data_IF_026935311116
#
_entry.id   IF_026935311116
#
_cell.length_a   1.000
_cell.length_b   1.000
_cell.length_c   1.000
_cell.angle_alpha   90.00
_cell.angle_beta   90.00
_cell.angle_gamma   90.00
#
_symmetry.space_group_name_H-M   'P 1'
#
loop_
_entity.id
_entity.type
_entity.pdbx_description
1 polymer ?
#
# COMPACT_ATOMS: atom_id res chain seq x y z
N UNK A 1 -2.71 -13.40 -9.77
CA UNK A 1 -1.56 -13.31 -8.84
C UNK A 1 -0.99 -11.94 -9.14
N UNK A 2 0.02 -11.04 -8.07
CA UNK A 2 0.56 -9.55 -8.27
C UNK A 2 1.65 -9.81 -8.97
N UNK A 3 2.22 -8.78 -9.49
CA UNK A 3 3.77 -8.69 -9.64
C UNK A 3 4.68 -7.66 -8.89
N UNK A 4 5.80 -8.00 -8.60
CA UNK A 4 6.61 -7.47 -8.13
C UNK A 4 7.15 -6.62 -9.37
N UNK A 5 7.42 -4.95 -9.41
CA UNK A 5 8.02 -4.67 -10.33
C UNK A 5 8.59 -3.44 -10.38
N UNK A 6 9.38 -3.22 -10.94
CA UNK A 6 10.15 -1.19 -10.83
C UNK A 6 9.47 -0.46 -11.27
N UNK A 7 9.46 0.82 -10.57
CA UNK A 7 8.67 1.73 -10.87
C UNK A 7 8.83 1.91 -11.94
N UNK A 8 9.42 2.04 -13.20
CA UNK A 8 9.58 2.82 -14.35
C UNK A 8 8.50 1.79 -15.21
N UNK A 9 8.79 0.20 -15.43
CA UNK A 9 7.86 -0.61 -15.60
C UNK A 9 6.52 -0.57 -15.01
N UNK A 10 6.20 0.05 -14.10
CA UNK A 10 4.76 0.41 -13.45
C UNK A 10 4.47 1.50 -13.97
N UNK A 11 4.85 2.46 -14.60
CA UNK A 11 4.46 3.25 -15.16
C UNK A 11 4.04 3.51 -16.50
N UNK A 12 4.65 2.49 -16.94
CA UNK A 12 4.06 1.92 -18.38
C UNK A 12 2.92 0.70 -18.04
N UNK A 13 2.87 0.49 -17.31
CA UNK A 13 1.46 -0.76 -17.04
C UNK A 13 0.80 0.43 -16.53
N UNK A 14 0.54 1.10 -15.92
CA UNK A 14 -0.50 2.31 -15.65
C UNK A 14 -1.12 2.50 -16.43
N UNK A 15 0.07 3.41 -17.56
CA UNK A 15 -0.35 4.15 -18.47
C UNK A 15 -0.81 3.38 -19.84
N UNK A 16 -0.88 1.68 -19.62
CA UNK A 16 -1.85 1.22 -20.67
C UNK A 16 -3.39 0.35 -19.63
N UNK A 17 -3.42 0.44 -18.39
CA UNK A 17 -4.80 0.47 -18.09
C UNK A 17 -5.35 1.63 -18.27
N UNK A 18 -4.78 2.98 -18.03
CA UNK A 18 -5.60 4.07 -18.18
C UNK A 18 -6.42 4.21 -19.81
N UNK A 19 -5.23 3.77 -20.67
CA UNK A 19 -5.62 3.60 -22.58
C UNK A 19 -6.94 2.44 -22.55
N UNK A 20 -6.56 1.49 -21.33
CA UNK A 20 -7.77 0.57 -21.53
C UNK A 20 -9.20 0.82 -21.09
N UNK A 21 -9.32 1.92 -20.30
CA UNK A 21 -10.06 2.44 -19.54
C UNK A 21 -10.52 1.77 -18.22
N UNK A 22 -9.20 1.50 -17.37
CA UNK A 22 -9.32 0.92 -15.97
C UNK A 22 -9.03 1.70 -15.01
N UNK A 23 -9.61 2.14 -14.13
CA UNK A 23 -9.42 2.72 -12.64
C UNK A 23 -8.17 2.25 -11.74
N UNK A 24 -7.69 2.85 -11.12
CA UNK A 24 -6.07 2.43 -10.25
C UNK A 24 -6.87 3.00 -9.09
N UNK A 25 -6.67 1.81 -8.17
CA UNK A 25 -6.18 2.11 -6.60
C UNK A 25 -5.15 1.77 -5.90
N UNK A 26 -4.58 2.24 -5.26
CA UNK A 26 -3.21 2.73 -4.36
C UNK A 26 -3.19 2.36 -2.73
N UNK A 27 -2.46 1.71 -2.61
CA UNK A 27 -2.22 1.09 -1.26
C UNK A 27 -0.86 0.85 -0.44
N UNK A 28 -0.41 1.60 0.75
CA UNK A 28 0.77 1.58 0.58
C UNK A 28 0.78 1.61 2.21
N UNK A 29 2.18 0.85 2.82
CA UNK A 29 2.71 0.49 3.96
C UNK A 29 4.00 -0.31 4.09
N UNK A 30 4.22 -0.63 5.38
CA UNK A 30 5.74 -1.58 5.54
C UNK A 30 5.41 -2.71 5.34
N UNK A 31 4.13 -3.43 5.78
CA UNK A 31 3.75 -4.64 5.43
C UNK A 31 4.48 -5.62 6.08
N UNK A 32 4.75 -6.08 7.37
CA UNK A 32 6.00 -6.19 8.24
C UNK A 32 5.46 -7.82 8.92
N UNK A 33 5.37 -8.43 8.60
CA UNK A 33 4.34 -9.66 9.39
C UNK A 33 3.31 -9.60 9.18
N UNK A 34 2.54 -10.43 7.94
CA UNK A 34 1.63 -10.09 7.46
C UNK A 34 0.45 -10.56 8.48
N UNK A 35 -0.82 -10.14 8.96
CA UNK A 35 -1.87 -10.79 9.34
C UNK A 35 -2.79 -10.40 8.36
N UNK A 36 -4.16 -10.79 9.15
CA UNK A 36 -5.70 -10.69 9.06
C UNK A 36 -6.10 -9.52 8.47
N UNK A 37 -5.46 -8.29 9.74
CA UNK A 37 -5.68 -6.88 9.22
C UNK A 37 -5.34 -6.27 8.07
N UNK A 38 -3.77 -6.97 7.30
CA UNK A 38 -3.18 -6.60 6.57
C UNK A 38 -3.73 -7.23 4.92
N UNK A 39 -4.46 -7.74 5.25
CA UNK A 39 -5.28 -8.71 4.01
C UNK A 39 -6.68 -8.41 3.71
N UNK A 40 -7.54 -8.40 5.07
CA UNK A 40 -8.97 -7.44 4.84
C UNK A 40 -9.27 -6.11 4.26
N UNK A 41 -7.54 -4.98 5.10
CA UNK A 41 -7.36 -3.88 4.50
C UNK A 41 -6.87 -3.98 2.89
N UNK A 42 -5.74 -5.07 2.10
CA UNK A 42 -5.74 -4.95 0.60
C UNK A 42 -6.64 -5.32 -0.30
N UNK A 43 -8.01 -6.80 0.63
CA UNK A 43 -8.96 -6.50 -0.43
C UNK A 43 -9.79 -6.17 -0.31
N UNK A 44 -10.21 -5.19 0.43
CA UNK A 44 -11.21 -4.00 0.76
C UNK A 44 -10.22 -2.78 -0.62
N UNK A 45 -9.07 -2.49 -0.39
CA UNK A 45 -8.47 -1.54 -1.43
C UNK A 45 -8.66 -2.15 -2.89
N UNK A 46 -8.80 -3.16 -2.91
CA UNK A 46 -8.64 -4.02 -4.48
C UNK A 46 -10.10 -3.88 -4.98
N UNK A 47 -11.31 -3.72 -3.93
CA UNK A 47 -12.53 -3.39 -4.34
C UNK A 47 -12.87 -2.55 -5.08
N UNK A 48 -12.35 -0.89 -4.95
CA UNK A 48 -12.50 0.33 -4.94
C UNK A 48 -11.68 0.60 -6.78
N UNK A 49 -11.35 -0.08 -7.40
CA UNK A 49 -10.81 0.60 -8.54
C UNK A 49 -10.64 -1.38 -9.00
N UNK A 50 -10.29 -1.20 -10.48
CA UNK A 50 -10.03 -2.25 -11.91
C UNK A 50 -8.60 -2.65 -11.27
N UNK A 51 -8.10 -2.00 -11.31
CA UNK A 51 -6.38 -2.59 -10.62
C UNK A 51 -6.21 -2.10 -9.37
N UNK A 52 -5.22 -2.65 -8.25
CA UNK A 52 -5.07 -2.04 -7.20
C UNK A 52 -3.24 -2.39 -7.09
N UNK A 53 -2.61 -1.22 -7.56
CA UNK A 53 -0.99 -1.34 -7.01
C UNK A 53 -0.71 -1.07 -5.56
N UNK A 54 0.15 -2.06 -5.08
CA UNK A 54 0.75 -1.36 -3.33
C UNK A 54 2.10 -1.19 -3.84
N UNK A 55 2.69 -0.06 -2.80
CA UNK A 55 3.88 0.16 -2.57
C UNK A 55 4.20 0.15 -1.47
N UNK A 56 5.16 -0.72 -1.49
CA UNK A 56 5.84 -1.21 0.31
C UNK A 56 7.40 -0.51 0.59
N UNK A 57 7.23 0.03 1.79
CA UNK A 57 8.42 0.54 2.31
C UNK A 57 9.40 -0.15 2.07
N UNK A 58 10.91 0.27 1.57
CA UNK A 58 12.23 0.00 1.68
C UNK A 58 12.69 -0.43 3.27
N UNK A 59 13.57 -1.02 3.22
CA UNK A 59 14.09 -1.84 4.97
C UNK A 59 14.40 -0.65 5.99
N UNK A 60 14.60 0.69 4.80
CA UNK A 60 15.57 1.92 5.99
C UNK A 60 14.38 2.68 6.53
N UNK A 61 13.13 2.78 5.45
CA UNK A 61 11.65 3.49 6.09
C UNK A 61 11.19 2.55 6.88
N UNK A 62 11.17 1.59 6.55
CA UNK A 62 10.46 0.27 7.24
C UNK A 62 11.16 0.20 9.01
N UNK A 63 12.18 0.55 9.02
CA UNK A 63 13.04 0.38 10.56
C UNK A 63 12.73 1.99 11.17
N UNK A 64 11.86 2.62 10.64
CA UNK A 64 11.64 3.88 11.25
C UNK A 64 10.26 3.68 12.55
N UNK A 65 9.82 2.25 12.37
CA UNK A 65 8.58 1.80 12.64
C UNK A 65 9.16 1.62 14.70
N UNK A 66 10.19 1.19 15.05
CA UNK A 66 10.61 0.34 15.40
C UNK A 66 12.01 0.11 16.03
N UNK A 67 12.56 -0.61 17.28
CA UNK A 67 14.12 -1.44 16.87
C UNK A 67 13.38 -2.68 16.37
N UNK A 68 14.68 -3.07 15.92
CA UNK A 68 14.26 -4.54 15.31
C UNK A 68 13.30 -4.52 14.03
N UNK A 69 13.03 -3.77 13.80
CA UNK A 69 12.20 -3.66 12.60
C UNK A 69 13.11 -2.97 10.81
N UNK A 70 13.03 -3.61 10.16
CA UNK A 70 11.30 -4.84 9.48
C UNK A 70 12.08 -6.30 10.30
N UNK A 71 11.06 -7.38 10.66
CA UNK A 71 11.55 -8.09 10.32
C UNK A 71 12.05 -9.46 9.28
N UNK A 72 11.26 -8.90 8.13
CA UNK A 72 11.27 -9.50 6.96
C UNK A 72 11.79 -8.32 5.87
N UNK A 73 13.15 -8.66 5.34
CA UNK A 73 13.41 -7.85 3.82
C UNK A 73 12.36 -7.42 2.76
N UNK A 74 12.68 -5.87 2.39
CA UNK A 74 11.27 -5.38 1.68
C UNK A 74 11.25 -6.62 0.60
N UNK A 75 12.07 -7.11 -0.44
CA UNK A 75 11.86 -7.88 -1.54
C UNK A 75 10.71 -9.25 -0.76
N UNK A 76 11.07 -9.61 0.23
CA UNK A 76 10.03 -10.91 0.84
C UNK A 76 8.73 -10.62 1.30
N UNK A 77 8.70 -8.91 2.09
CA UNK A 77 7.55 -8.38 1.81
C UNK A 77 6.57 -7.86 0.76
N UNK A 78 7.25 -7.14 -0.52
CA UNK A 78 6.77 -7.37 -1.71
C UNK A 78 5.86 -8.65 -2.04
N UNK A 79 7.40 -9.54 -2.16
CA UNK A 79 6.49 -11.01 -2.76
C UNK A 79 5.27 -11.44 -2.08
N UNK A 80 4.91 -11.45 -0.78
CA UNK A 80 4.02 -12.09 0.02
C UNK A 80 2.96 -11.00 -0.46
N UNK A 81 3.00 -9.91 -0.07
CA UNK A 81 1.80 -8.99 -0.59
C UNK A 81 1.38 -9.27 -2.46
N UNK A 82 2.34 -9.24 -3.53
CA UNK A 82 1.89 -9.68 -4.52
C UNK A 82 0.65 -11.31 -4.63
N UNK A 83 1.36 -11.97 -3.36
CA UNK A 83 0.67 -13.24 -3.19
C UNK A 83 -0.92 -12.87 -3.07
N UNK A 84 -1.27 -11.95 -2.59
CA UNK A 84 -2.55 -11.44 -1.93
C UNK A 84 -3.53 -11.68 -3.16
N UNK A 85 -4.75 -11.72 -3.21
CA UNK A 85 -6.05 -11.76 -3.86
C UNK A 85 -6.38 -10.54 -4.01
N UNK A 86 -6.70 -9.82 -5.53
CA UNK A 86 -7.15 -8.83 -5.98
C UNK A 86 -5.81 -7.73 -5.91
N UNK A 87 -4.51 -7.84 -5.62
CA UNK A 87 -2.88 -7.51 -5.47
C UNK A 87 -2.59 -7.55 -7.46
N UNK A 88 -2.73 -6.20 -8.04
CA UNK A 88 -1.77 -6.42 -9.19
C UNK A 88 -0.57 -6.05 -9.70
N UNK A 89 0.00 -5.30 -8.82
CA UNK A 89 1.02 -4.73 -8.79
C UNK A 89 2.00 -4.12 -7.42
N UNK A 90 2.98 -4.34 -7.50
CA UNK A 90 3.89 -4.22 -5.88
C UNK A 90 4.72 -3.55 -6.63
N UNK A 91 5.29 -2.24 -5.72
CA UNK A 91 6.68 -1.53 -5.77
C UNK A 91 7.48 -1.55 -4.67
N UNK A 92 8.55 -1.56 -4.53
CA UNK A 92 8.82 -0.81 -3.36
C UNK A 92 9.33 0.73 -3.40
N UNK A 93 9.88 1.56 -2.22
CA UNK A 93 9.64 3.12 -2.23
C UNK A 93 10.72 3.22 -0.92
N UNK A 94 11.33 4.07 -1.49
CA UNK A 94 12.49 4.96 -0.11
C UNK A 94 12.07 6.02 0.38
N UNK A 95 11.11 7.04 -0.02
CA UNK A 95 10.53 8.07 -0.06
C UNK A 95 10.37 8.22 1.41
N UNK A 96 10.22 9.39 2.05
CA UNK A 96 9.86 9.44 3.70
C UNK A 96 8.15 9.56 3.20
N UNK A 97 7.71 9.98 2.13
CA UNK A 97 6.39 9.79 2.26
C UNK A 97 5.64 9.12 0.63
N UNK A 98 4.74 8.82 0.67
CA UNK A 98 4.37 8.46 -0.68
C UNK A 98 3.85 9.47 -1.49
N UNK A 99 3.37 10.84 -1.04
CA UNK A 99 3.23 11.63 -2.14
C UNK A 99 4.08 11.74 -3.66
N UNK A 100 5.31 11.74 -3.68
CA UNK A 100 5.94 11.53 -5.04
C UNK A 100 5.19 10.45 -5.62
N UNK A 101 4.73 8.74 -5.09
CA UNK A 101 4.25 7.95 -5.76
C UNK A 101 3.06 8.38 -6.61
N UNK A 102 1.90 9.15 -5.14
CA UNK A 102 0.97 9.63 -5.63
C UNK A 102 0.86 10.54 -7.24
N UNK A 103 1.67 11.73 -6.82
CA UNK A 103 1.98 12.50 -7.97
C UNK A 103 2.26 12.06 -9.42
N UNK A 104 2.99 10.78 -9.44
CA UNK A 104 3.45 10.40 -10.59
C UNK A 104 2.68 9.46 -10.85
N UNK A 105 1.94 8.49 -10.06
CA UNK A 105 1.25 7.40 -10.52
C UNK A 105 -0.71 7.94 -11.35
N UNK A 106 -1.19 8.88 -10.23
CA UNK A 106 -2.49 9.97 -9.80
C UNK A 106 -3.10 8.59 -9.71
N UNK A 107 -3.40 7.83 -9.27
CA UNK A 107 -4.09 6.86 -8.93
C UNK A 107 -5.44 7.39 -8.81
N UNK A 108 -6.68 6.39 -9.22
CA UNK A 108 -7.93 7.28 -9.10
C UNK A 108 -8.61 7.43 -7.33
N UNK A 109 -7.85 6.42 -6.61
CA UNK A 109 -8.44 6.16 -5.40
C UNK A 109 -6.88 6.19 -4.67
N UNK A 110 -6.97 6.68 -3.27
CA UNK A 110 -5.69 5.98 -2.04
C UNK A 110 -6.38 5.62 -1.34
N UNK A 111 -5.88 4.64 -1.10
CA UNK A 111 -6.86 3.72 0.29
C UNK A 111 -6.06 3.57 1.31
N UNK A 112 -6.47 4.07 2.73
CA UNK A 112 -5.82 4.16 3.38
C UNK A 112 -6.95 3.47 4.97
N UNK A 113 -6.00 2.62 6.16
CA UNK A 113 -6.87 1.69 6.71
C UNK A 113 -7.81 2.65 8.10
N UNK A 114 -8.59 2.16 8.75
CA UNK A 114 -9.67 2.86 9.71
C UNK A 114 -8.83 3.78 10.92
N UNK A 115 -7.37 3.91 10.79
CA UNK A 115 -6.74 4.65 11.48
C UNK A 115 -6.50 6.25 11.34
N UNK A 116 -7.15 6.20 9.92
CA UNK A 116 -7.69 7.54 9.63
C UNK A 116 -8.84 7.75 9.40
N UNK A 117 -9.42 9.12 8.62
CA UNK A 117 -10.74 9.11 8.42
C UNK A 117 -10.55 10.11 7.28
N UNK A 118 -11.15 10.58 6.03
CA UNK A 118 -10.90 11.40 4.89
C UNK A 118 -10.06 12.51 5.35
N UNK A 119 -10.35 13.04 6.02
CA UNK A 119 -9.64 14.81 6.24
C UNK A 119 -8.50 14.53 6.93
N UNK A 120 -7.72 13.27 7.78
CA UNK A 120 -6.65 13.71 8.60
C UNK A 120 -5.33 12.37 7.93
N UNK A 121 -6.19 12.14 6.45
CA UNK A 121 -5.45 11.25 5.69
C UNK A 121 -4.05 12.18 5.63
N UNK A 122 -2.93 12.00 5.81
CA UNK A 122 -1.50 12.83 5.52
C UNK A 122 -1.52 13.75 3.95
N UNK A 123 -2.17 12.86 3.16
CA UNK A 123 -1.55 13.01 1.62
C UNK A 123 -3.16 13.60 0.71
N UNK A 124 -3.71 13.58 1.71
CA UNK A 124 -5.19 14.43 1.35
C UNK A 124 -5.02 15.42 0.49
N UNK A 125 -4.07 16.40 0.71
CA UNK A 125 -3.96 17.71 -0.36
C UNK A 125 -3.49 17.41 -1.63
N UNK A 126 -2.44 16.20 -1.99
CA UNK A 126 -1.62 15.67 -3.19
C UNK A 126 -2.74 14.88 -3.71
N UNK A 127 -3.60 13.86 -3.18
CA UNK A 127 -4.57 13.18 -4.05
C UNK A 127 -5.92 14.19 -4.58
N UNK A 128 -6.59 14.73 -3.52
CA UNK A 128 -7.46 16.11 -4.20
C UNK A 128 -6.82 17.09 -5.48
N UNK A 129 -5.58 17.64 -5.30
CA UNK A 129 -4.74 18.28 -6.79
C UNK A 129 -5.10 18.08 -7.66
N UNK A 130 -4.94 15.94 -8.05
CA UNK A 130 -4.74 15.49 -9.61
C UNK A 130 -6.25 15.10 -9.75
N UNK A 131 -7.18 15.66 -8.84
CA UNK A 131 -8.78 14.53 -8.74
C UNK A 131 -8.96 13.40 -8.75
N UNK A 132 -7.83 12.99 -7.73
CA UNK A 132 -8.54 11.79 -7.12
C UNK A 132 -9.38 11.99 -5.59
N UNK A 133 -9.92 10.92 -5.34
CA UNK A 133 -10.16 10.56 -4.33
C UNK A 133 -9.69 9.73 -2.83
N UNK A 134 -9.93 9.28 -1.45
CA UNK A 134 -9.38 9.21 -0.70
C UNK A 134 -11.02 7.87 -0.21
N UNK A 135 -10.56 6.98 0.31
CA UNK A 135 -11.11 5.68 0.29
C UNK A 135 -10.60 5.23 1.79
N UNK A 136 -11.15 5.27 2.56
CA UNK A 136 -10.72 4.41 3.95
C UNK A 136 -11.69 2.54 3.54
N UNK A 137 -10.72 2.10 3.86
CA UNK A 137 -11.13 0.55 3.94
C UNK A 137 -10.40 -0.38 5.47
N UNK A 138 -10.92 -1.58 4.90
CA UNK A 138 -10.51 -2.63 6.00
C UNK A 138 -11.75 -2.82 7.15
N UNK A 139 -11.10 -3.55 8.31
CA UNK A 139 -11.75 -3.33 9.19
C UNK A 139 -11.51 -2.65 10.50
N UNK A 140 -11.81 -2.15 11.58
CA UNK A 140 -11.68 -1.35 12.83
C UNK A 140 -10.58 -2.20 13.18
N UNK A 141 -9.34 -1.44 14.01
CA UNK A 141 -7.88 -1.72 14.21
C UNK A 141 -8.47 -3.07 14.90
N UNK A 142 -7.95 -3.97 15.09
CA UNK A 142 -8.15 -5.06 15.85
C UNK A 142 -6.61 -6.14 16.30
N UNK A 143 -5.89 -5.57 15.35
CA UNK A 143 -4.77 -6.55 14.71
C UNK A 143 -3.30 -5.56 14.10
N UNK A 144 -2.17 -5.72 15.01
CA UNK A 144 -1.05 -5.05 14.80
C UNK A 144 0.00 -6.01 14.24
N UNK A 145 1.26 -5.97 13.54
CA UNK A 145 2.31 -6.29 13.80
C UNK A 145 3.13 -6.08 15.47
N UNK A 146 2.79 -4.59 15.72
CA UNK A 146 3.22 -4.65 17.19
C UNK A 146 2.49 -5.68 18.59
N UNK A 147 1.86 -6.08 18.14
CA UNK A 147 0.92 -7.00 18.85
C UNK A 147 1.70 -7.90 18.67
N UNK A 148 1.59 -8.76 17.65
CA UNK A 148 2.31 -10.05 17.33
C UNK A 148 3.61 -10.01 18.03
N UNK A 149 4.10 -9.44 17.58
CA UNK A 149 5.75 -9.02 17.97
C UNK A 149 5.67 -9.35 19.80
N UNK A 150 4.62 -8.48 20.33
CA UNK A 150 4.96 -8.83 22.09
C UNK A 150 4.45 -10.38 22.17
N UNK A 151 3.77 -10.58 21.54
CA UNK A 151 3.34 -12.30 21.92
C UNK A 151 4.35 -13.20 21.59
N UNK A 152 4.85 -12.99 20.41
CA UNK A 152 6.36 -13.63 20.42
C UNK A 152 7.67 -13.67 21.32
N UNK A 153 6.88 -12.73 22.06
CA UNK A 153 8.24 -12.05 23.24
C UNK A 153 8.15 -12.47 24.50
N UNK A 154 7.19 -13.03 24.81
CA UNK A 154 6.80 -13.58 25.80
C UNK A 154 6.95 -15.35 26.13
#
# INVERSE_FOLDING_TARGET
MGIVISRDQLVDLVRADRAAGRTIAFANGCFDLLHVGHTRYLLAAAAEADRLMVAVNDDVTAAEKGPGRPILEAADRAEIVAAIRGVDYVTIFAEPTVAPLLELFRPDVHCKGTDYTVDTVPERSTVLAYGGRIAIVGDPKGHSTRDLLARIRE
#
